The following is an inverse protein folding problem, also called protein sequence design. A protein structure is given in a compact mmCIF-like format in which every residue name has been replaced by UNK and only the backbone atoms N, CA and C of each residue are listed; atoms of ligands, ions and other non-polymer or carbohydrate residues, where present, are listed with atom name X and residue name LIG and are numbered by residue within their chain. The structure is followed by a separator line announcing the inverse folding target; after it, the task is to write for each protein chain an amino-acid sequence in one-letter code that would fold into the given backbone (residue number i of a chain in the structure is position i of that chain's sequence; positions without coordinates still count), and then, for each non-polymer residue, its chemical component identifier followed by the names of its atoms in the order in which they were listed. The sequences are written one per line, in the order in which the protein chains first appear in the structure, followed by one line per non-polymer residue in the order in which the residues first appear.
data_IF_877697222968
#
_entry.id   IF_877697222968
#
_cell.length_a   1.000
_cell.length_b   1.000
_cell.length_c   1.000
_cell.angle_alpha   90.00
_cell.angle_beta   90.00
_cell.angle_gamma   90.00
#
_symmetry.space_group_name_H-M   'P 1'
#
loop_
_entity.id
_entity.type
_entity.pdbx_description
1 polymer ?
#
# COMPACT_ATOMS: atom_id res chain seq x y z
N UNK A 1 17.43 -28.94 3.46
CA UNK A 1 19.01 -28.68 3.60
C UNK A 1 18.73 -26.78 2.75
N UNK A 2 19.46 -26.29 3.91
CA UNK A 2 19.52 -25.10 3.43
C UNK A 2 20.86 -24.87 2.83
N UNK A 3 20.85 -24.86 1.23
CA UNK A 3 21.83 -24.83 0.09
C UNK A 3 23.05 -23.19 1.45
N UNK A 4 24.14 -23.68 0.99
CA UNK A 4 24.72 -22.32 1.66
C UNK A 4 25.02 -21.67 0.59
N UNK A 5 25.55 -20.02 0.99
CA UNK A 5 25.33 -19.26 0.07
C UNK A 5 26.29 -19.70 -0.91
N UNK A 6 27.62 -20.20 -0.96
CA UNK A 6 28.39 -20.58 -1.84
C UNK A 6 27.71 -21.40 -3.12
N UNK A 7 27.09 -22.40 -2.56
CA UNK A 7 26.25 -23.51 -3.54
C UNK A 7 24.98 -22.86 -4.13
N UNK A 8 24.50 -21.75 -4.05
CA UNK A 8 23.45 -20.78 -4.16
C UNK A 8 24.28 -19.95 -5.38
N UNK A 9 24.91 -19.14 -4.95
CA UNK A 9 26.31 -18.46 -5.66
C UNK A 9 26.58 -19.14 -7.24
N UNK A 10 26.93 -20.45 -6.50
CA UNK A 10 27.53 -21.78 -7.83
C UNK A 10 26.54 -21.52 -8.23
N UNK A 11 25.04 -22.11 -8.02
CA UNK A 11 23.74 -21.90 -9.05
C UNK A 11 23.50 -20.65 -10.05
N UNK A 12 23.87 -19.86 -9.54
CA UNK A 12 23.36 -18.89 -10.45
C UNK A 12 24.33 -18.46 -11.52
N UNK A 13 25.55 -18.53 -10.92
CA UNK A 13 26.99 -18.38 -12.29
C UNK A 13 26.23 -19.58 -13.24
N UNK A 14 25.98 -20.42 -12.89
CA UNK A 14 25.68 -21.62 -14.06
C UNK A 14 24.53 -21.40 -14.50
N UNK A 15 23.47 -20.68 -14.30
CA UNK A 15 21.90 -20.17 -14.88
C UNK A 15 22.33 -19.00 -15.61
N UNK A 16 23.14 -18.45 -15.04
CA UNK A 16 23.76 -17.45 -16.27
C UNK A 16 24.65 -17.92 -17.44
N UNK A 17 25.17 -18.86 -16.75
CA UNK A 17 26.03 -19.22 -17.92
C UNK A 17 25.08 -19.80 -19.32
N UNK A 18 24.34 -20.95 -18.52
CA UNK A 18 23.28 -21.42 -19.76
C UNK A 18 22.43 -20.55 -20.34
N UNK A 19 22.34 -19.13 -19.69
CA UNK A 19 21.74 -18.05 -19.98
C UNK A 19 22.07 -17.12 -22.04
N UNK A 20 23.73 -17.18 -21.71
CA UNK A 20 24.36 -16.86 -22.43
C UNK A 20 24.55 -17.14 -23.35
N UNK A 21 24.89 -19.04 -23.16
CA UNK A 21 24.78 -19.59 -24.45
C UNK A 21 23.67 -19.87 -25.48
N UNK A 22 22.15 -19.79 -24.41
CA UNK A 22 21.22 -19.99 -24.98
C UNK A 22 20.55 -19.19 -25.90
N UNK A 23 21.49 -17.83 -25.62
CA UNK A 23 21.27 -16.39 -26.40
C UNK A 23 22.10 -16.87 -27.23
N UNK A 24 23.23 -17.10 -27.53
CA UNK A 24 24.52 -16.92 -28.42
C UNK A 24 23.80 -17.79 -29.47
N UNK A 25 23.18 -19.03 -28.99
CA UNK A 25 22.48 -19.74 -29.57
C UNK A 25 21.10 -20.17 -30.26
N UNK A 26 20.68 -18.07 -30.39
CA UNK A 26 19.28 -17.55 -30.92
C UNK A 26 17.93 -18.76 -30.57
N UNK A 27 17.93 -19.37 -29.40
CA UNK A 27 17.30 -19.53 -28.43
C UNK A 27 15.78 -18.58 -28.10
N UNK A 28 14.88 -18.63 -28.40
CA UNK A 28 13.76 -17.09 -28.08
C UNK A 28 14.01 -16.70 -26.86
N UNK A 29 13.80 -15.25 -25.93
CA UNK A 29 14.11 -15.42 -25.40
C UNK A 29 12.12 -15.82 -24.64
N UNK A 30 11.59 -15.63 -25.04
CA UNK A 30 9.95 -15.51 -24.90
C UNK A 30 9.92 -17.12 -23.66
N UNK A 31 10.69 -18.02 -23.73
CA UNK A 31 10.70 -18.96 -22.82
C UNK A 31 11.21 -18.74 -21.72
N UNK A 32 11.97 -17.69 -21.38
CA UNK A 32 12.80 -17.43 -20.04
C UNK A 32 11.82 -16.28 -19.12
N UNK A 33 10.61 -15.50 -20.04
CA UNK A 33 10.02 -14.61 -19.23
C UNK A 33 8.46 -14.60 -19.45
N UNK A 34 7.69 -14.93 -18.26
CA UNK A 34 6.13 -15.12 -18.70
C UNK A 34 6.08 -13.48 -18.91
N UNK A 35 5.05 -13.33 -19.83
CA UNK A 35 4.59 -11.65 -20.06
C UNK A 35 3.36 -11.63 -19.05
N UNK A 36 2.90 -12.61 -18.62
CA UNK A 36 1.48 -12.54 -17.41
C UNK A 36 2.09 -12.08 -16.06
N UNK A 37 3.21 -12.15 -15.74
CA UNK A 37 3.88 -11.69 -14.78
C UNK A 37 3.50 -10.62 -14.32
N UNK A 38 4.22 -9.62 -15.26
CA UNK A 38 4.01 -8.32 -15.11
C UNK A 38 2.42 -7.69 -14.75
N UNK A 39 1.58 -7.73 -15.22
CA UNK A 39 0.05 -7.59 -15.19
C UNK A 39 -0.50 -8.40 -14.59
N UNK A 40 -0.53 -9.43 -14.28
CA UNK A 40 -1.27 -10.00 -12.96
C UNK A 40 -1.42 -9.46 -11.51
N UNK A 41 -2.23 -8.59 -11.03
CA UNK A 41 -2.09 -7.97 -9.31
C UNK A 41 -1.72 -9.41 -8.38
N UNK A 42 -0.59 -9.76 -8.74
CA UNK A 42 -0.49 -10.93 -7.42
C UNK A 42 -1.23 -10.44 -6.04
N UNK A 43 -1.82 -11.54 -5.99
CA UNK A 43 -3.26 -11.05 -5.04
C UNK A 43 -1.53 -10.73 -3.74
N UNK A 44 -1.62 -9.55 -3.43
CA UNK A 44 -0.62 -9.44 -1.90
C UNK A 44 -1.06 -9.72 -0.48
N UNK A 45 -1.25 -10.69 -0.63
CA UNK A 45 -1.87 -11.58 0.22
C UNK A 45 -1.21 -11.50 1.68
N UNK A 46 -0.13 -10.37 1.71
CA UNK A 46 0.82 -9.54 2.91
C UNK A 46 1.64 -11.22 3.31
N UNK A 47 1.23 -12.43 3.24
CA UNK A 47 2.23 -13.82 3.36
C UNK A 47 3.42 -13.71 3.12
N UNK A 48 3.42 -13.14 1.71
CA UNK A 48 4.88 -12.63 0.70
C UNK A 48 5.75 -12.16 1.76
N UNK A 49 5.56 -11.12 3.21
CA UNK A 49 6.85 -10.48 3.67
C UNK A 49 7.32 -10.88 4.34
N UNK A 50 6.66 -12.27 5.38
CA UNK A 50 7.33 -12.84 5.94
C UNK A 50 8.22 -14.00 5.70
N UNK A 51 7.81 -14.59 3.97
CA UNK A 51 9.03 -16.01 3.74
C UNK A 51 10.17 -15.30 2.88
N UNK A 52 10.42 -14.15 2.61
CA UNK A 52 11.83 -13.79 2.27
C UNK A 52 12.74 -13.75 3.41
N UNK A 53 13.58 -14.30 3.85
CA UNK A 53 14.77 -14.60 4.64
C UNK A 53 15.25 -13.21 4.83
N UNK A 54 15.40 -12.06 4.51
CA UNK A 54 16.46 -11.43 4.08
C UNK A 54 15.89 -9.85 3.75
N UNK A 55 14.07 -9.03 4.05
CA UNK A 55 14.32 -7.60 4.16
C UNK A 55 15.12 -7.36 5.03
N UNK A 56 15.48 -6.10 4.09
CA UNK A 56 15.99 -4.67 4.61
C UNK A 56 15.60 -3.74 5.82
N UNK A 57 16.20 -3.59 6.58
CA UNK A 57 15.59 -3.08 8.00
C UNK A 57 14.87 -2.05 7.69
N UNK A 58 15.24 -1.32 6.43
CA UNK A 58 13.84 0.09 6.03
C UNK A 58 12.88 -0.08 5.55
N UNK A 59 13.01 -1.45 4.60
CA UNK A 59 11.69 -1.74 3.92
C UNK A 59 10.90 -2.50 4.95
N UNK A 60 11.72 -3.04 6.58
CA UNK A 60 10.39 -3.89 7.84
C UNK A 60 10.17 -2.86 8.00
N UNK A 61 10.67 -1.57 8.99
CA UNK A 61 10.26 -0.19 9.42
C UNK A 61 9.14 0.50 8.58
N UNK A 62 9.05 0.12 7.13
CA UNK A 62 7.87 0.70 6.31
C UNK A 62 6.78 -0.16 6.32
N UNK A 63 6.98 -1.13 6.51
CA UNK A 63 5.72 -2.50 6.52
C UNK A 63 5.32 -2.19 8.11
N UNK A 64 6.14 -2.25 9.40
CA UNK A 64 5.52 -1.62 10.66
C UNK A 64 4.18 -0.25 10.79
N UNK A 65 5.10 0.46 9.81
CA UNK A 65 4.02 1.49 9.52
C UNK A 65 2.82 1.26 8.75
N UNK A 66 2.93 0.33 7.83
CA UNK A 66 1.88 -0.49 7.31
C UNK A 66 0.97 -1.18 7.90
N UNK A 67 1.65 -1.59 9.53
CA UNK A 67 0.34 -2.50 9.99
C UNK A 67 0.02 -1.42 11.21
N UNK A 68 0.47 -0.07 11.50
CA UNK A 68 0.09 0.61 12.15
C UNK A 68 -1.11 1.39 12.13
N UNK A 69 -0.88 1.61 10.73
CA UNK A 69 -1.64 1.97 9.81
C UNK A 69 -3.46 1.49 9.66
N UNK A 70 -3.19 -0.17 9.98
CA UNK A 70 -4.01 -0.82 9.90
C UNK A 70 -4.57 -0.75 10.95
N UNK A 71 -4.25 -0.96 12.45
CA UNK A 71 -4.38 -0.95 14.00
C UNK A 71 -5.28 0.47 13.88
N UNK A 72 -4.97 2.01 13.14
CA UNK A 72 -5.19 2.83 13.48
C UNK A 72 -7.08 3.35 12.82
N UNK A 73 -7.06 2.33 11.40
CA UNK A 73 -8.03 2.58 10.42
C UNK A 73 -8.91 1.54 11.77
N UNK A 74 -9.12 0.21 12.10
CA UNK A 74 -9.40 -0.03 12.52
C UNK A 74 -10.35 0.29 13.79
N UNK A 75 -9.61 1.74 14.61
CA UNK A 75 -9.70 1.68 16.01
C UNK A 75 -10.23 2.92 15.27
N UNK A 76 -10.36 4.00 14.41
CA UNK A 76 -11.21 4.75 13.90
C UNK A 76 -12.83 4.59 13.41
N UNK A 77 -12.37 3.33 12.68
CA UNK A 77 -13.83 2.84 12.65
C UNK A 77 -14.83 2.11 13.46
N UNK A 78 -13.84 1.92 14.82
CA UNK A 78 -15.13 1.77 15.67
C UNK A 78 -15.78 2.89 16.67
N UNK A 79 -14.58 3.52 16.98
CA UNK A 79 -14.85 4.86 17.48
C UNK A 79 -16.05 6.09 17.01
N UNK A 80 -16.21 6.12 15.69
CA UNK A 80 -17.06 7.52 15.18
C UNK A 80 -17.17 6.77 13.58
N UNK A 81 -16.48 6.07 13.17
CA UNK A 81 -16.78 5.55 11.92
C UNK A 81 -18.07 4.95 11.67
N UNK A 82 -18.55 4.20 12.65
CA UNK A 82 -19.56 3.00 12.25
C UNK A 82 -20.66 3.38 13.74
N UNK A 83 -21.61 4.66 13.78
CA UNK A 83 -22.68 4.50 14.92
C UNK A 83 -23.64 3.72 15.00
N UNK A 84 -24.14 3.25 13.67
CA UNK A 84 -24.94 1.86 13.86
C UNK A 84 -24.20 0.46 13.94
N UNK A 85 -22.92 0.45 13.54
CA UNK A 85 -21.73 -0.90 14.10
C UNK A 85 -21.90 -1.87 12.58
N UNK A 86 -22.95 -0.87 11.70
CA UNK A 86 -22.98 -2.10 10.24
C UNK A 86 -21.69 -1.13 9.24
N UNK A 87 -21.70 -0.34 9.12
CA UNK A 87 -20.42 0.54 7.93
C UNK A 87 -19.63 1.25 8.71
N UNK A 88 -18.37 0.82 9.03
CA UNK A 88 -16.63 1.47 9.04
C UNK A 88 -16.75 2.81 8.58
N UNK A 89 -17.29 3.25 7.83
CA UNK A 89 -17.06 4.30 6.70
C UNK A 89 -18.37 5.02 6.66
N UNK A 90 -19.50 5.15 7.06
CA UNK A 90 -20.93 6.04 7.42
C UNK A 90 -21.02 6.98 7.87
N UNK A 91 -19.05 7.81 8.60
CA UNK A 91 -19.42 8.84 8.41
C UNK A 91 -18.80 9.70 7.30
N UNK A 92 -18.01 9.26 6.62
CA UNK A 92 -17.69 10.05 5.01
C UNK A 92 -19.00 9.41 4.22
N UNK A 93 -19.56 8.34 3.79
CA UNK A 93 -20.74 8.48 2.97
C UNK A 93 -22.03 9.48 3.31
N UNK A 94 -21.98 9.45 4.69
CA UNK A 94 -23.18 10.07 4.73
C UNK A 94 -22.98 11.88 4.86
N UNK A 95 -21.29 12.11 4.90
CA UNK A 95 -21.05 13.48 4.86
C UNK A 95 -20.58 14.12 3.36
N UNK A 96 -20.94 12.86 2.56
CA UNK A 96 -20.84 13.20 1.20
C UNK A 96 -22.41 13.21 0.64
N UNK A 97 -22.81 12.59 0.99
CA UNK A 97 -24.18 12.41 1.11
C UNK A 97 -25.49 13.52 1.18
N UNK A 98 -24.81 14.17 2.30
CA UNK A 98 -25.18 15.50 3.00
C UNK A 98 -24.97 16.47 1.90
N UNK A 99 -24.10 16.50 1.53
CA UNK A 99 -22.92 17.62 0.70
C UNK A 99 -23.40 17.28 -0.95
N UNK A 100 -24.43 16.19 -1.31
CA UNK A 100 -24.60 16.05 -2.46
C UNK A 100 -23.04 15.17 -3.56
N UNK A 101 -22.13 14.65 -2.92
CA UNK A 101 -20.96 14.31 -3.73
C UNK A 101 -20.73 12.45 -3.47
N UNK A 102 -20.22 11.88 -4.53
CA UNK A 102 -19.74 11.00 -4.11
C UNK A 102 -18.87 10.92 -2.91
N UNK A 103 -18.64 9.32 -2.27
CA UNK A 103 -18.18 9.14 -1.19
C UNK A 103 -16.74 9.38 -1.33
N UNK A 104 -16.09 8.92 -2.66
CA UNK A 104 -14.55 8.41 -2.51
C UNK A 104 -13.69 10.42 -2.51
N UNK A 105 -14.58 10.95 -3.37
CA UNK A 105 -14.61 12.95 -3.70
C UNK A 105 -14.77 12.88 -1.70
N UNK A 106 -15.68 13.02 -1.22
CA UNK A 106 -15.68 13.18 0.26
C UNK A 106 -14.47 12.62 0.90
N UNK A 107 -13.43 11.76 0.82
CA UNK A 107 -12.86 11.19 1.30
C UNK A 107 -11.49 12.21 0.63
N UNK A 108 -11.35 12.44 -0.95
CA UNK A 108 -10.33 13.72 -0.87
C UNK A 108 -10.47 15.08 -0.38
N UNK A 109 -11.75 14.92 -0.22
CA UNK A 109 -11.63 16.69 0.80
C UNK A 109 -11.33 16.61 2.16
N UNK A 110 -11.18 15.81 2.97
CA UNK A 110 -10.69 14.89 4.16
C UNK A 110 -9.61 15.02 3.78
N UNK A 111 -9.01 14.16 2.53
CA UNK A 111 -7.23 14.68 2.55
C UNK A 111 -6.44 15.67 2.16
N UNK A 112 -7.72 16.76 1.82
CA UNK A 112 -6.88 18.38 0.69
C UNK A 112 -6.89 18.87 2.67
N UNK A 113 -7.90 18.85 3.50
CA UNK A 113 -7.68 19.41 4.85
C UNK A 113 -6.33 19.19 5.29
N UNK A 114 -6.06 17.94 5.45
CA UNK A 114 -4.41 17.41 6.22
C UNK A 114 -3.44 18.20 5.55
N UNK A 115 -3.71 18.11 3.82
CA UNK A 115 -2.55 18.49 3.13
C UNK A 115 -2.26 20.19 3.29
N UNK A 116 -4.02 21.02 4.02
CA UNK A 116 -3.94 22.42 4.46
C UNK A 116 -3.39 22.51 5.62
N UNK A 117 -3.54 21.37 6.06
CA UNK A 117 -2.69 21.61 7.78
C UNK A 117 -0.98 21.53 7.73
N UNK A 118 -0.48 20.47 6.82
CA UNK A 118 0.47 20.41 6.44
C UNK A 118 1.80 21.51 5.73
N UNK A 119 0.87 22.47 5.12
CA UNK A 119 0.91 23.42 4.32
C UNK A 119 1.52 24.51 5.15
N UNK A 120 0.43 24.71 6.03
CA UNK A 120 0.56 25.59 7.50
C UNK A 120 1.87 25.29 8.60
N UNK A 121 1.84 24.04 8.56
CA UNK A 121 3.35 23.84 9.18
C UNK A 121 4.67 23.73 8.66
N UNK A 122 4.98 23.74 7.47
CA UNK A 122 5.78 23.85 6.30
C UNK A 122 6.10 25.55 6.84
N UNK A 123 5.14 26.44 6.58
CA UNK A 123 5.15 27.38 6.18
C UNK A 123 5.64 28.29 7.95
N UNK A 124 5.01 27.91 9.00
CA UNK A 124 5.51 28.48 10.32
C UNK A 124 6.18 27.31 11.22
N UNK A 125 6.49 26.14 11.17
CA UNK A 125 7.27 25.65 12.10
C UNK A 125 6.48 24.91 13.50
N UNK A 126 4.77 25.17 13.11
CA UNK A 126 4.50 24.63 14.10
C UNK A 126 2.60 23.69 13.84
N UNK A 127 2.27 23.01 14.73
CA UNK A 127 1.67 22.56 14.71
C UNK A 127 0.48 22.86 16.11
N UNK A 128 -0.43 22.36 16.66
CA UNK A 128 -1.21 22.68 17.71
C UNK A 128 -1.74 21.87 18.08
N UNK A 129 -2.53 20.52 17.38
CA UNK A 129 -3.48 20.07 17.79
C UNK A 129 -3.65 18.50 17.21
N UNK A 130 -2.31 18.46 16.62
CA UNK A 130 -1.99 16.68 15.97
C UNK A 130 -1.16 16.82 15.38
N UNK A 131 0.14 15.44 15.42
CA UNK A 131 1.35 15.93 15.33
C UNK A 131 1.67 15.64 13.55
N UNK A 132 2.27 15.84 13.21
CA UNK A 132 3.06 15.68 11.80
C UNK A 132 2.74 14.60 11.40
N UNK A 133 2.83 13.32 12.08
CA UNK A 133 3.17 11.78 11.93
C UNK A 133 1.28 11.25 11.75
N UNK A 134 0.56 12.00 12.93
CA UNK A 134 -0.91 12.05 12.88
C UNK A 134 -1.38 12.33 11.37
N UNK A 135 -0.78 13.50 10.81
CA UNK A 135 -1.02 13.76 9.35
C UNK A 135 -1.18 13.10 8.60
N UNK A 136 0.26 12.36 8.28
CA UNK A 136 0.24 11.87 7.36
C UNK A 136 0.15 10.35 7.41
N UNK A 137 -0.13 9.78 8.73
CA UNK A 137 -0.98 8.38 8.48
C UNK A 137 -2.70 8.82 8.15
N UNK A 138 -3.11 9.71 8.33
CA UNK A 138 -4.43 10.44 7.92
C UNK A 138 -4.47 10.81 6.41
N UNK A 139 -2.92 11.07 6.10
CA UNK A 139 -3.43 11.03 4.33
C UNK A 139 -3.17 9.85 3.78
N UNK A 140 -2.53 8.86 4.23
CA UNK A 140 -1.67 7.27 3.89
C UNK A 140 -3.22 6.96 3.77
N UNK A 141 -3.94 7.04 4.86
CA UNK A 141 -5.60 6.68 5.16
C UNK A 141 -7.08 6.97 4.45
N UNK A 142 -6.68 8.23 4.09
CA UNK A 142 -7.66 8.62 3.35
C UNK A 142 -7.79 8.54 1.80
N UNK A 143 -6.46 8.15 1.20
CA UNK A 143 -5.53 7.91 -0.28
C UNK A 143 -6.48 6.29 -0.29
N UNK A 144 -6.36 5.29 0.75
CA UNK A 144 -6.53 4.09 0.70
C UNK A 144 -8.75 4.05 0.62
N UNK A 145 -8.69 4.68 1.48
CA UNK A 145 -10.01 4.84 1.42
C UNK A 145 -11.02 5.83 0.00
N UNK A 146 -10.50 6.64 -0.26
CA UNK A 146 -10.60 6.73 -1.20
C UNK A 146 -10.87 6.20 -2.67
N UNK A 147 -9.67 5.48 -2.98
CA UNK A 147 -9.61 4.34 -3.68
C UNK A 147 -10.47 3.35 -3.87
N UNK A 148 -10.48 2.74 -2.22
CA UNK A 148 -11.42 1.17 -2.03
C UNK A 148 -13.16 2.28 -2.40
N UNK A 149 -13.31 3.25 -1.46
CA UNK A 149 -15.12 3.87 -2.14
C UNK A 149 -14.90 3.93 -3.65
N UNK A 150 -14.16 4.92 -4.60
CA UNK A 150 -13.67 4.75 -6.14
C UNK A 150 -14.26 3.42 -6.64
N UNK A 151 -13.61 2.29 -6.34
CA UNK A 151 -13.49 0.79 -6.71
C UNK A 151 -14.87 0.30 -6.16
N UNK A 152 -15.75 0.84 -5.12
CA UNK A 152 -17.39 0.48 -4.72
C UNK A 152 -17.95 1.00 -5.55
N UNK A 153 -18.04 2.49 -5.99
CA UNK A 153 -19.06 3.02 -7.03
C UNK A 153 -18.89 2.41 -8.22
N UNK A 154 -18.05 2.46 -9.05
CA UNK A 154 -17.43 1.65 -10.37
C UNK A 154 -18.27 0.31 -10.17
N UNK A 155 -18.26 -0.45 -9.16
CA UNK A 155 -18.60 -2.07 -9.25
C UNK A 155 -20.19 -2.44 -8.83
N UNK A 156 -20.82 -0.84 -8.21
CA UNK A 156 -22.11 -1.00 -8.05
C UNK A 156 -23.09 -0.85 -9.37
#
# INVERSE_FOLDING_TARGET
MTTTFEEANVALRQAVADRVAAVAAGKPSEKWYDPQDEDSPRPFAGDSLLREPRVHPTSKAFFDLCDLLKDMHAKKSRDYGCPSGEDPLANIRNGAAFVGIPAWKGAMVRLSDKVTRLAAYNATGRLENESLEDNLFDLASYSLLALLLHREERNA
#
